data_IF_970272989787
#
_entry.id   IF_970272989787
#
_cell.length_a   1.000
_cell.length_b   1.000
_cell.length_c   1.000
_cell.angle_alpha   90.00
_cell.angle_beta   90.00
_cell.angle_gamma   90.00
#
_symmetry.space_group_name_H-M   'P 1'
#
loop_
_entity.id
_entity.type
_entity.pdbx_description
1 polymer ?
#
# COMPACT_ATOMS: atom_id res chain seq x y z
N UNK A 1 17.39 -33.15 -63.74
CA UNK A 1 17.26 -34.12 -62.70
C UNK A 1 17.55 -33.30 -61.96
N UNK A 2 17.11 -32.94 -60.85
CA UNK A 2 16.67 -32.31 -59.82
C UNK A 2 15.38 -32.48 -58.94
N UNK A 3 15.55 -33.17 -57.57
CA UNK A 3 14.07 -33.41 -56.45
C UNK A 3 14.58 -32.16 -55.78
N UNK A 4 13.46 -31.55 -55.57
CA UNK A 4 13.75 -30.70 -54.19
C UNK A 4 13.11 -31.16 -53.03
N UNK A 5 13.76 -31.27 -52.06
CA UNK A 5 13.32 -32.31 -50.46
C UNK A 5 12.98 -31.50 -50.15
N UNK A 6 11.66 -30.89 -48.96
CA UNK A 6 11.21 -30.18 -48.38
C UNK A 6 11.44 -31.17 -47.32
N UNK A 7 12.37 -30.42 -45.96
CA UNK A 7 12.99 -30.69 -45.21
C UNK A 7 11.85 -30.00 -43.93
N UNK A 8 10.81 -30.62 -43.55
CA UNK A 8 9.68 -29.75 -42.07
C UNK A 8 10.91 -29.98 -41.12
N UNK A 9 10.91 -28.80 -40.69
CA UNK A 9 11.62 -28.41 -38.98
C UNK A 9 10.57 -28.69 -38.31
N UNK A 10 10.28 -29.32 -37.37
CA UNK A 10 9.66 -29.59 -36.42
C UNK A 10 10.37 -28.40 -35.55
N UNK A 11 9.62 -27.11 -35.01
CA UNK A 11 9.84 -26.43 -33.52
C UNK A 11 9.13 -27.63 -32.57
N UNK A 12 10.25 -27.87 -31.60
CA UNK A 12 10.40 -28.04 -30.29
C UNK A 12 10.01 -27.10 -29.32
N UNK A 13 8.50 -26.59 -29.19
CA UNK A 13 8.54 -25.84 -28.38
C UNK A 13 9.02 -26.19 -26.95
N UNK A 14 10.16 -25.97 -26.09
CA UNK A 14 10.66 -25.86 -25.13
C UNK A 14 9.32 -25.17 -24.41
N UNK A 15 8.59 -26.13 -23.62
CA UNK A 15 7.68 -25.17 -22.58
C UNK A 15 8.87 -25.06 -21.41
N UNK A 16 9.48 -23.87 -21.12
CA UNK A 16 10.21 -23.31 -20.18
C UNK A 16 8.45 -23.59 -18.94
N UNK A 17 8.66 -24.24 -17.77
CA UNK A 17 8.36 -24.15 -16.72
C UNK A 17 8.75 -23.28 -16.36
N UNK A 18 7.98 -22.25 -16.48
CA UNK A 18 7.95 -20.82 -15.37
C UNK A 18 8.25 -21.36 -13.92
N UNK A 19 9.27 -21.10 -13.31
CA UNK A 19 9.88 -21.37 -11.40
C UNK A 19 8.53 -21.05 -11.07
N UNK A 20 7.40 -21.60 -10.42
CA UNK A 20 6.57 -21.23 -9.37
C UNK A 20 6.98 -20.74 -8.05
N UNK A 21 7.18 -19.17 -8.78
CA UNK A 21 7.41 -18.01 -7.22
C UNK A 21 6.34 -18.62 -6.77
N UNK A 22 5.94 -19.47 -5.19
CA UNK A 22 4.53 -19.20 -4.85
C UNK A 22 4.75 -17.61 -4.89
N UNK A 23 3.73 -17.08 -5.92
CA UNK A 23 3.24 -15.71 -5.11
C UNK A 23 2.13 -15.60 -4.27
N UNK A 24 1.66 -16.77 -3.51
CA UNK A 24 1.12 -17.13 -2.57
C UNK A 24 1.94 -16.47 -0.90
N UNK A 25 1.22 -16.08 -0.54
CA UNK A 25 2.01 -15.70 1.10
C UNK A 25 1.52 -17.08 1.98
N UNK A 26 2.86 -17.17 3.08
CA UNK A 26 2.12 -18.31 4.21
C UNK A 26 1.04 -18.14 4.84
N UNK A 27 -0.07 -17.20 4.65
CA UNK A 27 -1.67 -17.10 5.16
C UNK A 27 -2.04 -18.24 4.27
N UNK A 28 -2.06 -18.56 3.45
CA UNK A 28 -2.50 -19.54 2.29
C UNK A 28 -2.88 -20.65 3.19
N UNK A 29 -4.48 -21.62 3.03
CA UNK A 29 -4.59 -22.89 3.32
C UNK A 29 -4.96 -22.56 5.18
N UNK A 30 -4.70 -22.00 5.50
CA UNK A 30 -4.42 -21.80 6.97
C UNK A 30 -6.15 -21.98 7.94
N UNK A 31 -6.53 -20.01 7.44
CA UNK A 31 -7.95 -19.75 8.11
C UNK A 31 -8.80 -19.10 6.92
N UNK A 32 -10.05 -19.69 7.33
CA UNK A 32 -11.19 -18.42 6.82
C UNK A 32 -10.97 -17.38 7.47
N UNK A 33 -11.39 -16.21 7.12
CA UNK A 33 -12.37 -14.97 7.45
C UNK A 33 -13.48 -14.41 7.54
N UNK A 34 -14.16 -14.26 8.55
CA UNK A 34 -15.18 -13.32 8.39
C UNK A 34 -15.36 -12.59 7.51
N UNK A 35 -15.93 -12.15 6.19
CA UNK A 35 -16.32 -11.17 6.13
C UNK A 35 -16.63 -9.87 6.57
N UNK A 36 -16.24 -8.78 6.04
CA UNK A 36 -16.56 -7.24 6.82
C UNK A 36 -15.32 -6.62 7.23
N UNK A 37 -15.68 -5.42 8.22
CA UNK A 37 -14.57 -4.64 8.52
C UNK A 37 -14.52 -4.84 10.21
N UNK A 38 -13.21 -5.33 10.26
CA UNK A 38 -12.79 -5.84 11.57
C UNK A 38 -11.62 -4.58 12.22
N UNK A 39 -12.41 -4.45 13.19
CA UNK A 39 -11.14 -3.26 14.34
C UNK A 39 -11.06 -4.05 15.33
N UNK A 40 -11.66 -5.30 16.13
CA UNK A 40 -11.29 -6.01 17.37
C UNK A 40 -11.20 -7.56 16.96
N UNK A 41 -11.09 -8.17 17.50
CA UNK A 41 -11.09 -9.80 18.00
C UNK A 41 -11.15 -9.82 19.40
N UNK A 42 -11.07 -11.22 19.80
CA UNK A 42 -11.51 -11.67 20.92
C UNK A 42 -10.19 -10.92 22.18
N UNK A 43 -9.36 -10.65 21.48
CA UNK A 43 -7.91 -10.02 22.82
C UNK A 43 -8.07 -8.46 22.38
N UNK A 44 -9.43 -7.80 22.10
CA UNK A 44 -9.62 -6.38 21.92
C UNK A 44 -9.31 -5.92 20.34
N UNK A 45 -8.71 -5.09 20.07
CA UNK A 45 -8.44 -3.99 19.18
C UNK A 45 -7.15 -5.07 18.29
N UNK A 46 -7.51 -4.93 17.07
CA UNK A 46 -6.73 -5.62 16.35
C UNK A 46 -5.05 -4.79 16.28
N UNK A 47 -3.93 -5.44 16.61
CA UNK A 47 -2.32 -4.79 17.18
C UNK A 47 -1.59 -5.82 16.72
N UNK A 48 -0.26 -5.52 16.08
CA UNK A 48 0.88 -6.08 16.17
C UNK A 48 1.74 -5.49 17.29
N UNK A 49 2.99 -5.46 17.23
CA UNK A 49 4.44 -5.36 18.08
C UNK A 49 5.04 -5.12 16.94
N UNK A 50 5.69 -3.53 16.89
CA UNK A 50 6.47 -2.79 15.73
C UNK A 50 7.77 -2.11 16.20
N UNK A 51 8.87 -1.95 16.20
CA UNK A 51 9.55 -0.84 16.97
C UNK A 51 9.53 -0.57 18.10
N UNK A 52 9.15 -1.99 19.08
CA UNK A 52 8.83 -1.62 20.57
C UNK A 52 7.82 -0.86 20.86
N UNK A 53 6.60 -0.68 20.30
CA UNK A 53 5.81 -0.56 20.23
C UNK A 53 4.22 -1.36 19.94
N UNK A 54 3.50 -1.12 20.80
CA UNK A 54 2.35 -1.80 20.18
C UNK A 54 1.20 -1.09 18.97
N UNK A 55 1.13 -1.33 17.88
CA UNK A 55 0.55 -0.66 16.75
C UNK A 55 -0.90 -1.17 16.58
N UNK A 56 -1.72 -0.22 16.10
CA UNK A 56 -2.78 -0.90 15.54
C UNK A 56 -3.52 -0.15 14.42
N UNK A 57 -4.21 -1.55 13.89
CA UNK A 57 -4.98 -1.29 12.65
C UNK A 57 -6.56 -2.14 12.57
N UNK A 58 -7.23 -1.73 11.51
CA UNK A 58 -8.26 -2.35 11.10
C UNK A 58 -8.31 -3.19 9.37
N UNK A 59 -9.45 -3.98 9.88
CA UNK A 59 -8.92 -4.69 8.10
C UNK A 59 -10.43 -4.68 8.01
N UNK A 60 -10.87 -4.64 6.37
CA UNK A 60 -11.86 -4.93 5.58
C UNK A 60 -11.66 -6.32 5.10
N UNK A 61 -12.01 -7.74 5.04
CA UNK A 61 -12.62 -8.84 4.76
C UNK A 61 -13.42 -8.90 3.60
N UNK A 62 -13.04 -9.23 2.27
CA UNK A 62 -14.00 -9.02 1.25
C UNK A 62 -14.83 -10.71 1.49
N UNK A 63 -15.97 -10.21 0.50
CA UNK A 63 -16.68 -11.44 0.67
C UNK A 63 -16.63 -11.91 0.35
N UNK A 64 -16.92 -13.09 0.73
CA UNK A 64 -16.38 -14.74 -0.10
C UNK A 64 -15.53 -15.65 0.11
N UNK A 65 -13.99 -14.45 0.93
CA UNK A 65 -12.91 -14.57 1.26
C UNK A 65 -12.53 -16.37 1.65
N UNK A 66 -11.82 -16.91 0.76
CA UNK A 66 -11.33 -18.39 0.89
C UNK A 66 -9.61 -18.57 0.97
N UNK A 67 -9.33 -18.68 2.24
CA UNK A 67 -8.07 -19.29 2.39
C UNK A 67 -7.02 -19.81 1.41
N UNK A 68 -7.69 -20.87 0.38
CA UNK A 68 -7.52 -21.38 -0.70
C UNK A 68 -7.28 -20.87 -2.12
N UNK A 69 -7.62 -19.66 -2.01
CA UNK A 69 -7.27 -18.74 -2.86
C UNK A 69 -6.49 -17.13 -2.53
N UNK A 70 -5.08 -17.10 -3.25
CA UNK A 70 -4.98 -15.64 -3.14
C UNK A 70 -5.82 -14.23 -3.33
N UNK A 71 -5.78 -13.36 -2.59
CA UNK A 71 -6.12 -12.42 -2.71
C UNK A 71 -5.01 -10.89 -2.58
N UNK A 72 -5.49 -10.27 -3.19
CA UNK A 72 -4.48 -8.53 -3.73
C UNK A 72 -4.63 -7.97 -2.37
N UNK A 73 -3.71 -7.49 -1.45
CA UNK A 73 -3.50 -6.85 -0.62
C UNK A 73 -3.42 -5.14 -0.72
N UNK A 74 -4.13 -4.48 0.25
CA UNK A 74 -3.92 -2.85 0.03
C UNK A 74 -3.87 -2.61 1.24
N UNK A 75 -3.00 -1.46 1.23
CA UNK A 75 -2.63 -0.94 2.87
C UNK A 75 -2.96 0.81 2.22
N UNK A 76 -3.70 0.87 2.96
CA UNK A 76 -4.39 2.22 3.46
C UNK A 76 -4.35 3.42 4.00
N UNK A 77 -4.07 4.38 4.65
CA UNK A 77 -3.24 5.20 5.61
C UNK A 77 -4.52 6.73 5.51
N UNK A 78 -4.41 7.09 6.70
CA UNK A 78 -5.28 7.86 6.45
C UNK A 78 -4.55 9.50 6.88
N UNK A 79 -5.36 10.38 6.60
CA UNK A 79 -4.67 11.94 6.88
C UNK A 79 -4.49 12.06 8.09
N UNK A 80 -4.37 13.35 8.66
CA UNK A 80 -3.33 14.08 10.12
C UNK A 80 -4.71 13.60 10.60
N UNK A 81 -4.31 13.34 11.80
CA UNK A 81 -5.01 13.50 12.92
C UNK A 81 -6.59 12.20 12.52
N UNK A 82 -6.39 11.22 11.67
CA UNK A 82 -7.21 10.46 11.15
C UNK A 82 -7.03 9.25 12.50
N UNK A 83 -8.01 8.24 11.74
CA UNK A 83 -8.46 6.95 12.28
C UNK A 83 -8.36 5.77 11.08
N UNK A 84 -8.17 4.43 11.53
CA UNK A 84 -8.93 3.23 10.34
C UNK A 84 -10.53 3.24 9.94
N UNK A 85 -11.12 3.94 10.48
CA UNK A 85 -12.82 3.75 10.50
C UNK A 85 -13.04 5.06 9.83
N UNK A 86 -12.41 6.11 9.83
CA UNK A 86 -11.98 7.31 9.14
C UNK A 86 -11.92 7.08 7.60
N UNK A 87 -10.65 6.52 7.48
CA UNK A 87 -10.13 6.29 6.43
C UNK A 87 -10.94 5.17 5.44
N UNK A 88 -11.70 4.30 5.97
CA UNK A 88 -12.45 3.23 5.40
C UNK A 88 -13.44 4.12 4.92
N UNK A 89 -13.88 4.46 5.55
CA UNK A 89 -15.26 5.71 5.19
C UNK A 89 -14.80 6.62 4.21
N UNK A 90 -13.34 7.16 3.94
CA UNK A 90 -13.21 7.91 3.24
C UNK A 90 -12.85 7.44 1.79
N UNK A 91 -12.04 6.49 2.04
CA UNK A 91 -11.57 6.05 0.11
C UNK A 91 -12.69 4.95 0.23
N UNK A 92 -13.86 4.58 0.63
CA UNK A 92 -14.23 3.49 0.19
C UNK A 92 -14.06 2.14 -0.57
N UNK A 93 -13.01 1.95 -0.54
CA UNK A 93 -12.87 0.43 -1.33
C UNK A 93 -13.75 -0.43 -1.30
N UNK A 94 -14.16 -0.87 -0.29
CA UNK A 94 -15.03 -1.92 -0.20
C UNK A 94 -16.50 -1.66 -0.86
N UNK A 95 -16.43 -0.39 -1.55
CA UNK A 95 -17.97 -0.43 -2.34
C UNK A 95 -17.60 -0.94 -3.86
N UNK A 96 -16.49 -0.73 -4.45
CA UNK A 96 -16.16 -0.89 -5.77
C UNK A 96 -16.07 -2.50 -5.76
N UNK A 97 -16.69 -2.72 -6.77
CA UNK A 97 -16.83 -4.50 -7.30
C UNK A 97 -15.39 -4.99 -7.28
N UNK A 98 -14.72 -4.49 -7.45
CA UNK A 98 -13.47 -5.13 -7.80
C UNK A 98 -12.20 -5.33 -6.59
N UNK A 99 -13.20 -5.04 -5.32
CA UNK A 99 -12.64 -4.80 -3.99
C UNK A 99 -12.95 -6.07 -3.37
N UNK A 100 -13.99 -7.41 -3.93
CA UNK A 100 -13.87 -8.65 -3.87
C UNK A 100 -13.09 -9.45 -3.53
N UNK A 101 -11.78 -9.09 -4.93
CA UNK A 101 -10.49 -9.29 -4.96
C UNK A 101 -9.50 -9.15 -4.06
N UNK A 102 -9.45 -8.14 -3.00
CA UNK A 102 -8.52 -7.99 -2.26
C UNK A 102 -8.98 -7.53 -0.54
N UNK A 103 -8.61 -8.21 0.21
CA UNK A 103 -7.96 -7.64 1.75
C UNK A 103 -7.48 -6.23 1.88
N UNK A 104 -8.47 -5.39 2.37
CA UNK A 104 -7.92 -3.92 2.82
C UNK A 104 -7.70 -3.59 3.44
N UNK A 105 -6.20 -3.43 4.90
CA UNK A 105 -5.97 -3.30 6.14
C UNK A 105 -5.75 -1.53 6.04
N UNK A 106 -6.40 -1.04 7.08
CA UNK A 106 -6.18 0.51 8.07
C UNK A 106 -5.34 0.67 8.77
N UNK A 107 -4.46 0.89 8.42
CA UNK A 107 -3.51 0.89 9.64
C UNK A 107 -3.63 2.00 10.86
N UNK A 108 -2.96 2.10 11.95
CA UNK A 108 -3.13 3.36 12.27
C UNK A 108 -1.85 4.30 12.67
N UNK A 109 -2.06 5.70 12.65
CA UNK A 109 -0.66 6.60 13.15
C UNK A 109 -0.69 6.79 14.13
N UNK A 110 0.83 7.30 14.59
CA UNK A 110 1.29 6.79 15.97
C UNK A 110 0.86 8.22 16.57
N UNK A 111 0.33 8.27 17.66
CA UNK A 111 -0.25 10.05 17.54
C UNK A 111 -0.98 10.55 16.61
N UNK A 112 -1.55 9.52 15.86
CA UNK A 112 -2.82 10.11 14.69
C UNK A 112 -2.02 10.58 13.54
N UNK A 113 -0.84 10.50 13.47
CA UNK A 113 0.16 11.30 12.23
C UNK A 113 1.07 9.95 11.93
N UNK A 114 1.67 10.13 10.72
CA UNK A 114 2.19 9.32 10.14
C UNK A 114 3.57 10.33 9.84
N UNK A 115 4.89 9.32 9.76
CA UNK A 115 6.48 10.34 9.80
C UNK A 115 6.68 11.05 8.25
N UNK A 116 7.39 11.89 8.29
CA UNK A 116 7.47 12.92 7.46
C UNK A 116 7.28 14.32 7.98
N UNK A 117 6.11 14.97 7.42
CA UNK A 117 5.82 15.94 8.59
C UNK A 117 6.66 16.11 9.78
N UNK A 118 6.96 17.58 10.44
CA UNK A 118 7.27 18.30 11.65
C UNK A 118 5.95 18.43 12.83
N UNK A 119 4.92 18.05 12.22
CA UNK A 119 3.56 17.56 13.29
C UNK A 119 3.98 15.62 13.50
N UNK A 120 4.79 15.45 13.21
CA UNK A 120 4.81 14.10 13.25
C UNK A 120 5.94 13.56 14.51
N UNK A 121 5.48 12.81 15.85
CA UNK A 121 5.80 12.14 16.56
C UNK A 121 7.76 11.53 16.14
N UNK A 122 8.91 12.38 16.29
CA UNK A 122 10.23 11.78 16.48
C UNK A 122 10.44 11.09 16.58
N UNK A 123 11.33 10.22 15.79
CA UNK A 123 12.00 8.63 15.98
C UNK A 123 10.74 7.70 15.82
N UNK A 124 9.29 7.68 15.49
CA UNK A 124 8.65 6.71 14.96
C UNK A 124 8.66 6.30 13.86
N UNK A 125 9.24 4.80 13.45
CA UNK A 125 9.29 4.44 12.48
C UNK A 125 8.24 4.00 11.51
N UNK A 126 7.57 4.20 10.67
CA UNK A 126 6.25 3.94 10.41
C UNK A 126 6.53 2.76 8.96
N UNK A 127 8.05 2.93 8.18
CA UNK A 127 8.39 2.22 7.12
C UNK A 127 8.45 0.76 8.23
N UNK A 128 9.21 0.83 9.42
CA UNK A 128 9.71 -0.30 9.95
C UNK A 128 8.05 -1.11 10.28
N UNK A 129 6.80 -0.45 10.84
CA UNK A 129 5.54 -0.72 10.97
C UNK A 129 4.77 -0.72 10.02
N UNK A 130 4.95 -0.74 8.63
CA UNK A 130 4.64 -0.89 7.52
C UNK A 130 5.22 -2.52 6.68
N UNK A 131 6.01 -2.93 7.22
CA UNK A 131 7.07 -3.93 6.73
C UNK A 131 6.63 -4.94 7.71
N UNK A 132 6.59 -4.64 8.99
CA UNK A 132 6.13 -5.72 10.23
C UNK A 132 4.38 -6.24 9.72
N UNK A 133 3.58 -4.79 9.60
CA UNK A 133 2.34 -4.94 9.43
C UNK A 133 1.90 -5.84 7.61
N UNK A 134 2.49 -5.62 6.97
CA UNK A 134 2.57 -6.47 5.35
C UNK A 134 3.18 -7.79 5.69
N UNK A 135 4.09 -8.19 6.48
CA UNK A 135 4.27 -9.99 7.39
C UNK A 135 3.42 -10.23 8.29
N UNK A 136 2.43 -9.85 8.72
CA UNK A 136 1.73 -10.05 9.68
C UNK A 136 0.80 -10.44 8.56
N UNK A 137 -0.01 -9.76 8.08
CA UNK A 137 -1.06 -9.80 6.95
C UNK A 137 -1.26 -11.02 5.94
N UNK A 138 0.28 -11.04 5.43
CA UNK A 138 0.66 -12.31 4.39
C UNK A 138 0.84 -13.75 5.43
N UNK A 139 0.75 -13.39 6.87
CA UNK A 139 1.00 -14.59 8.11
C UNK A 139 -0.30 -15.05 7.89
N UNK A 140 -1.35 -13.73 8.26
CA UNK A 140 -2.49 -14.24 8.35
C UNK A 140 -3.68 -14.63 7.47
N UNK A 141 -3.24 -14.31 6.04
CA UNK A 141 -4.28 -13.89 5.09
C UNK A 141 -3.60 -15.01 4.05
N UNK A 142 -4.41 -14.93 3.02
CA UNK A 142 -3.98 -15.86 1.63
C UNK A 142 -4.11 -14.87 0.83
N UNK A 143 -2.66 -14.35 0.80
CA UNK A 143 -2.01 -12.89 -0.35
C UNK A 143 -1.26 -13.30 -1.51
N UNK A 144 -1.69 -12.81 -2.47
CA UNK A 144 -0.91 -12.94 -3.56
C UNK A 144 -0.19 -11.81 -3.32
N UNK A 145 1.53 -11.72 -2.95
CA UNK A 145 2.59 -11.05 -2.95
C UNK A 145 3.13 -9.86 -3.83
N UNK A 146 2.56 -10.56 -5.21
CA UNK A 146 2.12 -9.46 -6.57
C UNK A 146 1.50 -8.91 -6.56
N UNK A 147 0.47 -8.81 -5.46
CA UNK A 147 -0.70 -7.50 -6.24
C UNK A 147 -0.93 -7.23 -4.36
N UNK A 148 0.46 -6.71 -4.01
CA UNK A 148 0.13 -5.52 -2.92
C UNK A 148 0.73 -4.22 -2.89
N UNK A 149 -0.37 -3.46 -2.98
CA UNK A 149 -0.28 -1.89 -2.99
C UNK A 149 -0.60 -0.66 -1.81
N UNK A 150 0.18 -0.10 -1.84
CA UNK A 150 -0.52 1.28 -0.35
C UNK A 150 -1.01 2.47 -1.69
N UNK A 151 -1.30 3.23 -0.59
CA UNK A 151 -2.99 3.74 -0.64
C UNK A 151 -2.57 5.19 0.30
N UNK A 152 -3.67 6.20 0.29
CA UNK A 152 -3.28 7.27 1.17
C UNK A 152 -3.84 8.59 0.72
N UNK A 153 -4.06 9.33 2.32
CA UNK A 153 -4.73 10.52 1.84
C UNK A 153 -3.87 11.91 2.69
N UNK A 154 -3.72 12.95 2.08
CA UNK A 154 -3.30 13.64 3.04
C UNK A 154 -1.80 13.52 3.59
N UNK A 155 -1.90 13.75 4.54
CA UNK A 155 -0.49 12.99 5.69
C UNK A 155 0.10 11.45 5.34
N UNK A 156 -1.15 10.59 5.02
CA UNK A 156 -0.89 9.24 4.95
C UNK A 156 -0.59 8.95 3.30
N UNK A 157 -1.19 10.40 2.15
CA UNK A 157 -0.80 10.23 0.92
C UNK A 157 1.12 10.40 0.97
N UNK A 158 1.30 11.50 1.80
CA UNK A 158 2.60 12.02 1.86
C UNK A 158 3.74 10.81 2.54
N UNK A 159 3.14 10.30 3.31
CA UNK A 159 3.92 8.83 3.58
C UNK A 159 3.70 7.99 2.64
N UNK A 160 2.74 7.72 2.16
CA UNK A 160 2.83 6.34 0.86
C UNK A 160 4.17 6.75 -0.17
N UNK A 161 4.19 8.54 -0.03
CA UNK A 161 5.31 8.45 -0.96
C UNK A 161 6.93 8.28 -0.47
N UNK A 162 7.13 8.77 0.69
CA UNK A 162 8.39 8.12 1.51
C UNK A 162 7.98 6.52 1.81
N UNK A 163 7.49 5.78 1.38
CA UNK A 163 7.65 4.54 1.27
C UNK A 163 7.60 3.80 -0.13
N UNK A 164 7.19 4.40 -0.86
CA UNK A 164 7.33 4.30 -2.32
C UNK A 164 9.03 4.52 -2.69
N UNK A 165 9.74 5.61 -2.15
CA UNK A 165 11.17 5.78 -2.38
C UNK A 165 11.91 5.01 -1.09
N UNK A 166 11.29 3.98 -0.26
CA UNK A 166 12.20 3.22 0.76
C UNK A 166 12.57 2.06 0.32
N UNK A 167 13.59 1.26 0.57
CA UNK A 167 13.49 -0.01 0.50
C UNK A 167 12.15 -0.76 0.85
N UNK A 168 11.38 -0.68 2.18
CA UNK A 168 9.87 -1.53 2.05
C UNK A 168 8.99 -1.09 0.89
N UNK A 169 9.27 0.11 0.41
CA UNK A 169 8.58 0.12 -0.91
C UNK A 169 8.83 -1.04 -2.10
N UNK A 170 10.05 -1.73 -2.28
CA UNK A 170 9.87 -2.91 -2.77
C UNK A 170 9.05 -3.99 -3.07
N UNK A 171 8.30 -4.19 -1.91
CA UNK A 171 7.20 -5.03 -1.86
C UNK A 171 6.10 -4.94 -2.66
N UNK A 172 5.87 -3.62 -2.96
CA UNK A 172 4.71 -2.95 -3.71
C UNK A 172 4.44 -3.01 -5.12
N UNK A 173 3.40 -3.29 -5.82
CA UNK A 173 3.28 -2.96 -6.70
C UNK A 173 3.17 -1.70 -7.93
N UNK A 174 2.39 -1.66 -6.56
CA UNK A 174 1.90 0.52 -7.22
C UNK A 174 1.53 1.00 -5.99
N UNK A 175 1.20 2.57 -6.22
CA UNK A 175 0.96 3.31 -4.75
C UNK A 175 0.23 4.39 -5.65
N UNK A 176 -1.08 4.65 -4.54
CA UNK A 176 -2.44 5.56 -5.08
C UNK A 176 -2.43 6.33 -3.74
N UNK A 177 -1.99 8.16 -4.42
CA UNK A 177 -1.82 8.65 -3.39
C UNK A 177 -3.49 10.06 -3.50
N UNK A 178 -4.24 10.88 -2.96
CA UNK A 178 -5.04 11.85 -2.81
C UNK A 178 -4.95 13.17 -2.08
N UNK A 179 -4.42 14.09 -2.84
CA UNK A 179 -4.29 15.81 -1.78
C UNK A 179 -3.04 15.09 -0.99
N UNK A 180 -2.08 14.65 -1.48
CA UNK A 180 -0.83 13.84 -0.91
C UNK A 180 0.09 14.96 -0.11
N UNK A 181 0.13 15.05 0.88
CA UNK A 181 1.31 16.45 1.76
C UNK A 181 2.62 15.63 1.38
N UNK A 182 3.31 16.11 0.25
CA UNK A 182 4.62 15.54 -0.16
C UNK A 182 5.70 16.77 0.55
N UNK A 183 5.99 16.74 1.71
CA UNK A 183 7.11 17.51 2.37
C UNK A 183 8.75 17.48 1.78
N UNK A 184 9.11 18.38 1.35
CA UNK A 184 10.39 18.46 0.46
C UNK A 184 11.14 18.47 1.51
N UNK A 185 11.28 18.31 2.83
CA UNK A 185 12.09 18.87 4.05
C UNK A 185 12.01 17.53 4.87
N UNK A 186 11.80 16.24 3.79
CA UNK A 186 11.95 14.80 4.80
C UNK A 186 13.10 14.39 4.88
N UNK A 187 13.83 13.06 5.74
CA UNK A 187 14.50 12.82 5.74
C UNK A 187 15.54 12.07 4.77
N UNK A 188 14.70 11.56 3.81
CA UNK A 188 15.14 11.07 2.56
C UNK A 188 15.92 12.65 1.15
N UNK A 189 17.22 12.63 0.99
CA UNK A 189 17.54 13.31 0.28
C UNK A 189 17.49 13.26 -1.30
N UNK A 190 17.09 11.74 -1.40
CA UNK A 190 16.91 11.82 -2.91
C UNK A 190 16.02 10.36 -3.27
N UNK A 191 15.15 10.04 -4.27
CA UNK A 191 14.24 9.26 -4.65
C UNK A 191 14.82 8.81 -6.07
N UNK A 192 15.26 7.58 -6.16
CA UNK A 192 15.79 6.66 -7.63
C UNK A 192 15.35 6.24 -8.12
N UNK A 193 13.99 5.44 -7.07
CA UNK A 193 13.36 4.37 -7.23
C UNK A 193 12.29 4.35 -8.19
N UNK A 194 12.36 3.76 -9.89
CA UNK A 194 10.91 4.04 -10.81
C UNK A 194 9.94 3.06 -9.94
N UNK A 195 8.81 3.45 -9.81
CA UNK A 195 7.11 3.07 -9.04
C UNK A 195 5.92 3.74 -9.97
N UNK A 196 5.23 2.65 -9.77
CA UNK A 196 3.62 2.86 -10.54
C UNK A 196 2.53 3.54 -9.64
N UNK A 197 2.56 4.81 -9.78
CA UNK A 197 2.52 6.07 -9.08
C UNK A 197 1.27 6.50 -9.59
N UNK A 198 -0.09 6.58 -8.98
CA UNK A 198 -1.18 7.50 -9.26
C UNK A 198 -1.10 8.44 -7.98
N UNK A 199 -1.04 9.94 -8.91
CA UNK A 199 -1.60 10.50 -7.39
C UNK A 199 -2.93 11.63 -7.69
N UNK A 200 -4.04 11.88 -7.55
CA UNK A 200 -4.94 13.11 -7.72
C UNK A 200 -5.20 14.29 -6.94
N UNK A 201 -5.24 15.44 -7.16
CA UNK A 201 -4.74 16.65 -5.96
C UNK A 201 -6.17 17.50 -7.45
N UNK A 202 -6.62 17.92 -5.67
CA UNK A 202 -7.66 19.12 -6.09
C UNK A 202 -7.12 20.33 -6.58
N UNK A 203 -7.33 20.68 -7.45
CA UNK A 203 -6.77 22.69 -8.25
C UNK A 203 -6.85 23.64 -6.87
N UNK A 204 -7.60 23.26 -6.03
CA UNK A 204 -8.42 24.62 -5.04
C UNK A 204 -8.14 23.50 -3.80
N UNK A 205 -7.70 22.88 -3.25
CA UNK A 205 -7.05 22.28 -1.87
C UNK A 205 -6.79 23.36 -1.27
N UNK A 206 -7.57 23.69 -0.05
CA UNK A 206 -7.04 24.75 0.65
C UNK A 206 -6.05 24.29 1.57
N UNK A 207 -5.50 23.21 1.86
CA UNK A 207 -5.28 22.50 3.20
C UNK A 207 -3.77 22.11 2.96
N UNK A 208 -3.54 21.00 1.61
CA UNK A 208 -2.77 21.00 1.02
C UNK A 208 -2.40 21.60 -0.72
N UNK A 209 -2.02 23.14 -0.54
CA UNK A 209 -2.51 23.92 -1.84
C UNK A 209 -1.95 23.13 -2.88
N UNK A 210 -2.26 22.89 -4.03
CA UNK A 210 -2.01 22.43 -5.41
C UNK A 210 -0.55 23.53 -5.89
N UNK A 211 -0.75 24.62 -5.81
CA UNK A 211 0.37 25.61 -6.24
C UNK A 211 0.40 26.42 -4.48
N UNK A 212 1.58 25.63 -3.89
CA UNK A 212 1.72 26.66 -2.30
C UNK A 212 2.34 28.07 -2.67
N UNK A 213 2.15 28.61 -2.07
CA UNK A 213 2.48 30.12 -1.86
C UNK A 213 3.81 30.04 -0.47
N UNK A 214 3.43 29.32 0.55
CA UNK A 214 4.05 29.42 1.81
C UNK A 214 4.03 27.62 2.77
N UNK A 215 5.04 27.64 3.31
CA UNK A 215 5.05 26.22 3.52
C UNK A 215 4.18 25.71 4.29
N UNK A 216 3.56 24.57 4.14
CA UNK A 216 2.61 23.54 5.01
C UNK A 216 2.79 23.55 6.37
N UNK A 217 1.73 23.58 7.30
CA UNK A 217 1.75 23.26 8.76
C UNK A 217 2.92 21.65 8.93
N UNK A 218 3.59 21.13 8.42
CA UNK A 218 4.39 19.73 8.53
C UNK A 218 5.72 20.29 7.59
N UNK A 219 6.13 21.20 6.67
CA UNK A 219 7.13 21.63 6.28
C UNK A 219 6.61 22.25 4.81
N UNK A 220 7.91 22.31 3.86
CA UNK A 220 8.01 22.92 2.81
C UNK A 220 7.07 22.26 1.98
N UNK A 221 6.01 22.28 0.85
CA UNK A 221 5.55 21.88 -0.26
C UNK A 221 6.15 22.07 -1.64
N UNK A 222 6.07 21.08 -2.19
CA UNK A 222 6.28 21.49 -3.71
C UNK A 222 5.30 21.88 -4.52
N UNK A 223 5.17 22.89 -5.51
CA UNK A 223 4.51 22.74 -6.53
C UNK A 223 3.98 21.74 -6.85
N UNK A 224 2.49 20.77 -7.32
CA UNK A 224 2.27 19.82 -7.83
C UNK A 224 2.13 19.81 -9.56
N UNK A 225 2.04 21.01 -10.05
CA UNK A 225 2.36 21.18 -11.46
C UNK A 225 3.64 21.03 -11.88
N UNK A 226 4.44 20.93 -11.03
CA UNK A 226 6.43 20.80 -11.38
C UNK A 226 6.78 19.67 -11.39
N UNK A 227 5.84 18.65 -11.25
CA UNK A 227 6.55 17.38 -11.25
C UNK A 227 5.19 16.34 -12.10
N UNK A 228 4.24 16.51 -12.55
CA UNK A 228 3.43 16.07 -13.20
C UNK A 228 3.28 16.20 -15.24
N UNK A 229 3.93 17.13 -15.07
CA UNK A 229 4.60 17.22 -16.58
C UNK A 229 5.54 16.14 -17.87
#
# INVERSE_FOLDING_TARGET
MEKLIWATAALALSTSAVPDRSDQSNGCGKHDHSPGFHTQNANGNLSIESGGLTRYYAVQVPPHYCSSKSHGLIIDYHGAGGNPTQQWKNSQYYNYQRSENYVIVYPQGYDTHWQGPSYATEGVDDLQFTSDLLAHMESEYCIDSSRVYASGKSNGGGFVDLLACSDAGDAFAAFAMASAALYTDTSLDSCTKRRAILESHGDRDTTIPYHPEEPGSGGELPDVGNWVE
#
